data_IF_637197858427
#
_entry.id   IF_637197858427
#
_cell.length_a   1.000
_cell.length_b   1.000
_cell.length_c   1.000
_cell.angle_alpha   90.00
_cell.angle_beta   90.00
_cell.angle_gamma   90.00
#
_symmetry.space_group_name_H-M   'P 1'
#
loop_
_entity.id
_entity.type
_entity.pdbx_description
1 polymer ?
#
# COMPACT_ATOMS: atom_id res chain seq x y z
N UNK A 1 2.11 -30.86 -27.78
CA UNK A 1 1.53 -31.37 -26.37
C UNK A 1 2.06 -31.88 -25.51
N UNK A 2 2.89 -32.38 -26.12
CA UNK A 2 4.08 -33.54 -24.93
C UNK A 2 4.58 -32.20 -23.75
N UNK A 3 4.91 -31.17 -24.29
CA UNK A 3 6.24 -30.02 -23.41
C UNK A 3 5.07 -29.34 -22.24
N UNK A 4 3.59 -28.97 -22.80
CA UNK A 4 2.80 -28.48 -21.80
C UNK A 4 2.29 -29.19 -20.83
N UNK A 5 1.86 -30.38 -21.04
CA UNK A 5 2.04 -31.38 -19.92
C UNK A 5 3.14 -31.76 -18.76
N UNK A 6 3.84 -31.83 -19.80
CA UNK A 6 5.35 -32.45 -18.88
C UNK A 6 5.75 -31.19 -17.64
N UNK A 7 5.25 -29.69 -18.64
CA UNK A 7 5.57 -28.39 -17.38
C UNK A 7 4.47 -28.57 -16.47
N UNK A 8 3.83 -28.67 -16.90
CA UNK A 8 2.45 -28.60 -15.60
C UNK A 8 2.79 -29.62 -14.67
N UNK A 9 3.25 -30.63 -14.88
CA UNK A 9 3.44 -32.12 -13.96
C UNK A 9 4.69 -31.74 -13.42
N UNK A 10 5.56 -31.10 -13.88
CA UNK A 10 6.64 -30.28 -12.73
C UNK A 10 6.53 -28.99 -11.85
N UNK A 11 5.61 -28.22 -12.02
CA UNK A 11 4.88 -27.11 -11.31
C UNK A 11 4.02 -27.75 -10.29
N UNK A 12 3.56 -28.64 -10.35
CA UNK A 12 3.07 -29.48 -9.34
C UNK A 12 3.41 -30.12 -8.41
N UNK A 13 4.92 -30.79 -8.92
CA UNK A 13 5.66 -31.36 -8.08
C UNK A 13 6.10 -30.56 -7.12
N UNK A 14 6.62 -29.31 -7.67
CA UNK A 14 7.61 -28.16 -7.18
C UNK A 14 6.05 -27.63 -6.21
N UNK A 15 5.41 -27.45 -6.20
CA UNK A 15 4.40 -26.86 -5.10
C UNK A 15 4.29 -27.83 -4.33
N UNK A 16 4.47 -29.19 -4.51
CA UNK A 16 4.02 -30.03 -3.30
C UNK A 16 5.54 -30.16 -2.01
N UNK A 17 6.57 -29.86 -2.51
CA UNK A 17 7.69 -29.83 -2.19
C UNK A 17 7.95 -28.31 -1.55
N UNK A 18 7.67 -27.31 -1.80
CA UNK A 18 7.46 -26.42 -0.80
C UNK A 18 6.60 -26.16 -0.10
N UNK A 19 5.51 -26.63 0.00
CA UNK A 19 4.63 -27.36 0.86
C UNK A 19 5.11 -28.23 2.28
N UNK A 20 5.38 -29.10 1.40
CA UNK A 20 6.24 -29.83 2.71
C UNK A 20 7.35 -28.96 3.40
N UNK A 21 8.23 -28.32 2.50
CA UNK A 21 9.15 -27.86 3.74
C UNK A 21 8.76 -26.87 4.44
N UNK A 22 7.71 -26.31 4.27
CA UNK A 22 6.91 -24.96 5.16
C UNK A 22 6.38 -26.01 6.22
N UNK A 23 5.83 -27.24 5.97
CA UNK A 23 5.64 -27.48 7.38
C UNK A 23 6.44 -28.23 8.21
N UNK A 24 7.78 -28.55 7.76
CA UNK A 24 8.72 -29.69 7.94
C UNK A 24 9.27 -27.79 9.08
N UNK A 25 9.54 -27.11 8.71
CA UNK A 25 9.61 -25.62 9.31
C UNK A 25 8.97 -24.98 10.58
N UNK A 26 7.51 -25.75 10.30
CA UNK A 26 6.74 -24.84 10.94
C UNK A 26 6.66 -26.03 12.32
N UNK A 27 6.86 -27.05 11.74
CA UNK A 27 6.81 -28.38 12.77
C UNK A 27 8.27 -28.09 13.90
N UNK A 28 9.10 -27.73 13.40
CA UNK A 28 10.06 -27.10 14.22
C UNK A 28 10.14 -25.53 14.69
N UNK A 29 9.20 -25.28 14.73
CA UNK A 29 8.82 -24.06 15.56
C UNK A 29 9.32 -22.71 14.63
N UNK A 30 9.50 -23.15 13.12
CA UNK A 30 10.06 -21.69 12.40
C UNK A 30 9.02 -21.51 11.44
N UNK A 31 8.11 -19.78 10.80
CA UNK A 31 7.12 -19.94 10.34
C UNK A 31 8.00 -19.37 9.06
N UNK A 32 7.64 -20.06 7.64
CA UNK A 32 8.37 -19.01 6.53
C UNK A 32 7.87 -19.41 5.36
N UNK A 33 7.50 -18.55 4.54
CA UNK A 33 6.80 -18.30 3.13
C UNK A 33 7.35 -18.91 2.39
N UNK A 34 5.67 -19.33 1.39
CA UNK A 34 5.28 -20.45 0.51
C UNK A 34 6.96 -19.41 -0.60
N UNK A 35 7.01 -17.99 -0.74
CA UNK A 35 7.36 -17.36 -1.43
C UNK A 35 9.27 -17.54 -0.99
N UNK A 36 9.56 -17.50 0.25
CA UNK A 36 10.95 -17.63 0.50
C UNK A 36 11.51 -19.02 0.33
N UNK A 37 10.66 -20.35 0.55
CA UNK A 37 10.54 -21.13 0.37
C UNK A 37 10.93 -21.78 -1.14
N UNK A 38 10.49 -20.84 -2.32
CA UNK A 38 10.43 -20.84 -2.97
C UNK A 38 11.76 -20.78 -3.57
N UNK A 39 12.21 -19.29 -2.98
CA UNK A 39 13.26 -18.75 -3.56
C UNK A 39 14.62 -19.43 -2.99
N UNK A 40 14.46 -20.32 -1.51
CA UNK A 40 15.29 -21.04 -1.27
C UNK A 40 15.95 -22.49 -2.24
N UNK A 41 14.72 -23.21 -2.35
CA UNK A 41 14.62 -24.26 -3.30
C UNK A 41 15.34 -24.03 -4.81
N UNK A 42 14.99 -23.05 -5.15
CA UNK A 42 15.68 -22.16 -6.43
C UNK A 42 17.55 -22.23 -6.27
N UNK A 43 17.42 -21.69 -4.93
CA UNK A 43 19.24 -21.09 -4.57
C UNK A 43 19.91 -22.59 -4.08
N UNK A 44 19.10 -23.23 -3.89
CA UNK A 44 19.46 -24.81 -3.14
C UNK A 44 19.80 -25.89 -4.64
N UNK A 45 19.13 -25.64 -5.45
CA UNK A 45 19.62 -26.16 -7.05
C UNK A 45 20.45 -26.16 -7.73
N UNK A 46 20.31 -24.78 -7.73
CA UNK A 46 21.79 -23.85 -8.58
C UNK A 46 22.94 -23.85 -8.14
N UNK A 47 23.02 -24.19 -7.12
CA UNK A 47 24.69 -24.03 -6.15
C UNK A 47 25.26 -25.46 -6.69
N UNK A 48 26.45 -25.01 -7.09
CA UNK A 48 27.12 -25.83 -7.83
C UNK A 48 27.58 -27.80 -6.98
N UNK A 49 27.81 -27.01 -5.50
CA UNK A 49 28.16 -27.71 -4.60
C UNK A 49 27.08 -28.90 -4.29
N UNK A 50 25.81 -28.62 -4.38
CA UNK A 50 25.10 -30.05 -4.27
C UNK A 50 24.40 -30.55 -5.86
N UNK A 51 24.61 -30.43 -6.60
CA UNK A 51 25.08 -31.00 -7.67
C UNK A 51 23.64 -31.66 -8.03
N UNK A 52 23.01 -30.65 -8.15
CA UNK A 52 21.40 -31.17 -8.84
C UNK A 52 21.33 -30.88 -10.28
N UNK A 53 20.68 -31.85 -11.26
CA UNK A 53 20.53 -31.65 -12.63
C UNK A 53 19.61 -31.01 -12.61
N UNK A 54 19.40 -29.69 -13.39
CA UNK A 54 18.64 -28.75 -13.69
C UNK A 54 17.56 -29.35 -14.72
N UNK A 55 18.11 -30.43 -15.91
CA UNK A 55 17.26 -30.88 -16.89
C UNK A 55 16.55 -31.96 -16.63
N UNK A 56 17.17 -32.93 -15.86
CA UNK A 56 16.86 -34.42 -15.34
C UNK A 56 14.81 -33.96 -14.47
N UNK A 57 14.67 -35.14 -15.23
CA UNK A 57 13.42 -35.49 -13.63
C UNK A 57 13.88 -35.95 -12.93
N UNK A 58 13.40 -34.81 -11.45
CA UNK A 58 14.04 -35.18 -10.17
C UNK A 58 13.50 -36.80 -9.59
N UNK A 59 14.16 -37.59 -8.76
CA UNK A 59 13.89 -38.87 -8.47
C UNK A 59 13.26 -38.27 -7.13
N UNK A 60 12.60 -39.15 -6.46
CA UNK A 60 12.10 -39.89 -4.72
C UNK A 60 13.31 -39.36 -4.37
N UNK A 61 14.90 -40.06 -4.33
CA UNK A 61 15.51 -39.55 -3.49
C UNK A 61 16.17 -38.34 -3.60
N UNK A 62 16.34 -37.54 -4.60
CA UNK A 62 16.47 -36.06 -4.92
C UNK A 62 15.58 -35.04 -4.55
N UNK A 63 14.12 -35.24 -4.44
CA UNK A 63 13.34 -34.81 -3.88
C UNK A 63 13.33 -34.47 -2.25
N UNK A 64 13.98 -35.75 -1.29
CA UNK A 64 14.10 -36.20 -0.25
C UNK A 64 15.56 -35.14 0.15
N UNK A 65 16.10 -35.26 -0.51
CA UNK A 65 18.00 -34.27 -0.45
C UNK A 65 17.51 -33.11 -0.60
N UNK A 66 16.63 -32.70 -1.56
CA UNK A 66 16.18 -31.28 -1.64
C UNK A 66 15.65 -30.83 -0.78
N UNK A 67 14.68 -31.59 -0.21
CA UNK A 67 13.45 -31.03 1.18
C UNK A 67 14.54 -30.97 2.34
N UNK A 68 15.87 -31.58 2.77
CA UNK A 68 16.60 -31.87 3.83
C UNK A 68 17.64 -30.49 3.74
N UNK A 69 18.24 -30.19 2.54
CA UNK A 69 18.73 -28.84 2.03
C UNK A 69 18.55 -28.04 2.50
N UNK A 70 16.95 -27.48 2.06
CA UNK A 70 16.22 -26.24 2.22
C UNK A 70 15.78 -26.03 3.68
N UNK A 71 15.42 -27.55 3.85
CA UNK A 71 14.69 -27.52 5.71
C UNK A 71 16.01 -27.06 6.83
N UNK A 72 17.35 -27.41 6.64
CA UNK A 72 18.74 -27.05 6.96
C UNK A 72 18.88 -25.63 7.29
N UNK A 73 19.19 -25.06 5.80
CA UNK A 73 19.06 -23.45 5.34
C UNK A 73 18.35 -22.83 5.64
N UNK A 74 16.98 -23.33 5.70
CA UNK A 74 15.74 -22.20 6.29
C UNK A 74 15.85 -22.42 8.12
N UNK A 75 16.31 -23.25 8.82
CA UNK A 75 16.64 -23.26 10.67
C UNK A 75 18.06 -22.70 10.63
N UNK A 76 18.91 -22.38 9.72
CA UNK A 76 20.46 -21.63 10.24
C UNK A 76 20.08 -20.29 11.15
N UNK A 77 19.81 -20.04 11.68
CA UNK A 77 19.49 -18.74 12.63
C UNK A 77 20.84 -18.46 12.53
N UNK A 78 21.62 -18.70 12.00
CA UNK A 78 23.24 -17.83 12.43
C UNK A 78 23.63 -17.64 11.08
N UNK A 79 23.10 -17.84 9.77
CA UNK A 79 23.21 -17.40 8.74
C UNK A 79 23.22 -15.93 8.43
N UNK A 80 23.64 -15.27 8.54
CA UNK A 80 23.57 -13.71 7.57
C UNK A 80 23.15 -13.48 6.30
N UNK A 81 23.51 -15.00 4.95
CA UNK A 81 23.20 -14.60 3.95
C UNK A 81 21.63 -14.94 3.97
N UNK A 82 21.22 -15.78 4.88
CA UNK A 82 19.71 -16.07 4.68
C UNK A 82 19.23 -15.14 5.39
N UNK A 83 19.51 -14.20 6.62
CA UNK A 83 18.87 -13.23 6.75
C UNK A 83 18.97 -11.66 5.61
N UNK A 84 19.82 -11.78 4.87
CA UNK A 84 20.02 -11.42 3.66
C UNK A 84 18.48 -11.49 2.94
N UNK A 85 18.70 -13.30 2.48
CA UNK A 85 17.21 -13.78 1.53
C UNK A 85 16.02 -13.38 2.14
N UNK A 86 15.77 -13.57 3.45
CA UNK A 86 15.01 -13.36 3.79
C UNK A 86 13.92 -11.63 3.84
N UNK A 87 15.14 -10.75 3.98
CA UNK A 87 14.75 -9.39 3.88
C UNK A 87 14.85 -8.65 2.13
N UNK A 88 15.16 -9.34 1.32
CA UNK A 88 15.37 -9.22 0.17
C UNK A 88 13.66 -9.77 -0.25
N UNK A 89 13.67 -11.51 -0.11
CA UNK A 89 12.08 -11.67 -0.07
C UNK A 89 11.25 -10.76 0.46
N UNK A 90 11.35 -10.43 1.49
CA UNK A 90 9.90 -9.20 2.52
C UNK A 90 9.92 -7.99 1.42
N UNK A 91 11.29 -7.64 1.39
CA UNK A 91 11.31 -6.34 0.80
C UNK A 91 10.17 -6.42 -0.73
N UNK A 92 10.58 -7.10 -1.55
CA UNK A 92 10.17 -7.59 -2.98
C UNK A 92 8.75 -8.06 -2.58
N UNK A 93 8.45 -8.85 -1.68
CA UNK A 93 6.91 -8.49 -1.66
C UNK A 93 6.23 -7.80 -1.01
N UNK A 94 6.29 -6.79 -0.38
CA UNK A 94 5.91 -5.83 0.31
C UNK A 94 6.10 -4.47 -0.57
N UNK A 95 6.62 -4.31 -0.72
CA UNK A 95 7.46 -2.82 -1.51
C UNK A 95 6.74 -2.84 -3.07
N UNK A 96 6.41 -1.84 -3.40
CA UNK A 96 6.13 -1.46 -4.85
C UNK A 96 5.79 0.12 -5.04
N UNK A 97 6.16 0.51 -6.27
CA UNK A 97 6.92 1.62 -6.52
C UNK A 97 5.40 3.04 -5.66
N UNK A 98 5.73 3.83 -5.63
CA UNK A 98 4.10 4.79 -5.22
C UNK A 98 2.87 4.82 -6.27
N UNK A 99 3.78 5.11 -7.61
CA UNK A 99 2.35 5.32 -8.58
C UNK A 99 1.85 3.80 -8.73
N UNK A 100 2.74 2.32 -8.89
CA UNK A 100 1.69 1.01 -8.71
C UNK A 100 0.90 1.54 -7.75
N UNK A 101 1.60 1.35 -6.24
CA UNK A 101 0.21 1.22 -5.42
C UNK A 101 -0.65 2.10 -5.40
N UNK A 102 -0.33 3.46 -5.52
CA UNK A 102 -1.98 4.25 -5.57
C UNK A 102 -2.67 3.70 -6.92
N UNK A 103 -1.91 3.54 -8.02
CA UNK A 103 -2.60 3.26 -9.32
C UNK A 103 -3.90 1.48 -8.38
N UNK A 104 -3.15 0.72 -7.88
CA UNK A 104 -3.94 -0.41 -7.28
C UNK A 104 -4.36 0.09 -6.28
N UNK A 105 -4.53 0.50 -4.67
CA UNK A 105 -5.15 1.50 -3.94
C UNK A 105 -6.25 2.02 -4.49
N UNK A 106 -6.81 2.73 -6.09
CA UNK A 106 -7.83 3.16 -6.24
C UNK A 106 -8.43 2.30 -6.84
N UNK A 107 -7.96 1.60 -7.83
CA UNK A 107 -8.29 0.37 -8.44
C UNK A 107 -9.27 -0.45 -7.54
N UNK A 108 -8.75 -1.13 -6.13
CA UNK A 108 -9.22 -1.62 -5.02
C UNK A 108 -10.47 -1.04 -4.59
N UNK A 109 -10.09 0.67 -4.23
CA UNK A 109 -11.41 1.23 -3.93
C UNK A 109 -12.78 0.77 -4.72
N UNK A 110 -12.12 1.19 -6.11
CA UNK A 110 -13.63 0.77 -6.78
C UNK A 110 -14.13 0.03 -7.22
N UNK A 111 -13.30 -1.49 -7.18
CA UNK A 111 -14.00 -2.47 -7.00
C UNK A 111 -15.17 -3.07 -5.80
N UNK A 112 -14.24 -2.16 -4.48
CA UNK A 112 -15.18 -2.07 -3.46
C UNK A 112 -16.47 -1.59 -3.57
N UNK A 113 -16.26 -0.36 -4.25
CA UNK A 113 -17.76 0.13 -4.38
C UNK A 113 -18.28 0.05 -5.34
N UNK A 114 -17.83 -1.02 -6.54
CA UNK A 114 -19.26 -1.57 -7.27
C UNK A 114 -20.53 -1.88 -7.23
N UNK A 115 -20.72 -2.94 -6.24
CA UNK A 115 -21.62 -3.40 -5.42
C UNK A 115 -22.79 -2.37 -5.49
N UNK A 116 -22.65 -1.44 -4.45
CA UNK A 116 -23.89 0.25 -4.63
C UNK A 116 -23.22 0.79 -5.46
N UNK A 117 -22.82 0.74 -6.33
CA UNK A 117 -22.43 1.72 -7.52
C UNK A 117 -23.91 0.74 -8.94
N UNK A 118 -24.04 -0.42 -8.98
CA UNK A 118 -24.68 -1.12 -10.11
C UNK A 118 -26.06 -0.65 -8.99
N UNK A 119 -26.16 -1.32 -7.60
CA UNK A 119 -27.86 -1.01 -7.24
C UNK A 119 -28.25 0.32 -7.30
N UNK A 120 -27.39 1.16 -7.47
CA UNK A 120 -28.03 2.63 -7.90
C UNK A 120 -28.15 2.61 -9.57
N UNK A 121 -27.15 2.52 -9.83
CA UNK A 121 -27.23 2.56 -11.24
C UNK A 121 -28.18 1.72 -12.33
N UNK A 122 -28.34 0.76 -11.82
CA UNK A 122 -29.55 -0.03 -12.35
C UNK A 122 -30.67 -0.12 -11.81
N UNK A 123 -30.93 0.93 -10.90
CA UNK A 123 -32.38 1.50 -10.31
C UNK A 123 -33.25 1.23 -10.90
N UNK A 124 -34.77 1.84 -11.08
CA UNK A 124 -35.90 2.05 -11.93
C UNK A 124 -36.54 2.16 -11.01
N UNK A 125 -36.74 2.70 -9.84
CA UNK A 125 -37.33 3.58 -8.63
C UNK A 125 -38.60 4.30 -9.49
N UNK A 126 -40.05 4.31 -8.77
CA UNK A 126 -41.03 4.72 -9.72
C UNK A 126 -41.89 5.49 -8.25
N UNK A 127 -42.00 4.61 -7.32
CA UNK A 127 -42.67 5.05 -6.09
C UNK A 127 -41.97 6.31 -4.93
N UNK A 128 -42.31 6.77 -4.35
CA UNK A 128 -41.90 7.94 -3.50
C UNK A 128 -41.05 7.43 -2.03
N UNK A 129 -41.40 6.23 -1.58
CA UNK A 129 -40.54 5.15 -1.08
C UNK A 129 -39.06 4.67 -1.63
N UNK A 130 -39.18 4.34 -2.55
CA UNK A 130 -38.48 3.71 -3.82
C UNK A 130 -37.16 5.19 -3.97
N UNK A 131 -37.79 6.12 -4.42
CA UNK A 131 -36.80 7.09 -4.87
C UNK A 131 -36.25 7.76 -3.45
N UNK A 132 -36.72 7.62 -2.24
CA UNK A 132 -36.42 7.92 -0.95
C UNK A 132 -34.63 6.89 -0.86
N UNK A 133 -35.42 5.77 -1.13
CA UNK A 133 -34.66 4.51 -0.66
C UNK A 133 -33.43 4.79 -1.75
N UNK A 134 -33.63 5.30 -3.08
CA UNK A 134 -32.29 5.23 -4.10
C UNK A 134 -31.49 6.73 -3.76
N UNK A 135 -32.07 8.05 -2.79
CA UNK A 135 -31.49 8.99 -2.84
C UNK A 135 -30.61 8.36 -1.19
N UNK A 136 -30.90 7.56 -0.42
CA UNK A 136 -29.89 7.51 0.39
C UNK A 136 -29.19 6.05 0.30
N UNK A 137 -29.06 5.84 -0.57
CA UNK A 137 -28.18 4.39 -1.51
C UNK A 137 -26.92 5.84 -1.78
N UNK A 138 -27.57 7.03 -2.75
CA UNK A 138 -26.82 7.84 -3.52
C UNK A 138 -25.54 8.38 -2.46
N UNK A 139 -26.20 8.73 -1.25
CA UNK A 139 -25.78 9.35 -0.14
C UNK A 139 -24.45 8.67 0.44
N UNK A 140 -24.84 7.44 0.88
CA UNK A 140 -23.68 6.65 1.06
C UNK A 140 -22.92 6.09 0.46
N UNK A 141 -23.35 6.59 -1.11
CA UNK A 141 -22.06 5.86 -2.02
C UNK A 141 -20.94 7.26 -1.95
N UNK A 142 -21.51 8.72 -2.09
CA UNK A 142 -20.73 9.97 -1.51
C UNK A 142 -19.89 9.63 -0.75
N UNK A 143 -20.23 9.08 0.29
CA UNK A 143 -20.03 9.16 1.67
C UNK A 143 -18.60 7.92 1.78
N UNK A 144 -18.81 6.72 1.10
CA UNK A 144 -17.82 5.42 1.04
C UNK A 144 -16.76 5.85 -0.07
N UNK A 145 -17.54 6.83 -0.87
CA UNK A 145 -15.74 7.13 -2.23
C UNK A 145 -15.28 8.45 -1.85
N UNK A 146 -15.78 9.45 -0.75
CA UNK A 146 -15.02 10.86 -0.46
C UNK A 146 -14.26 9.96 1.25
N UNK A 147 -14.62 9.33 1.69
CA UNK A 147 -14.08 8.83 3.22
C UNK A 147 -13.99 10.06 3.98
N UNK A 148 -15.15 10.66 3.85
CA UNK A 148 -15.43 11.87 4.63
C UNK A 148 -16.55 11.24 6.04
N UNK A 149 -15.81 10.18 6.41
CA UNK A 149 -16.36 9.27 7.60
C UNK A 149 -17.47 8.59 7.44
N UNK A 150 -17.98 7.74 8.20
CA UNK A 150 -19.13 6.59 7.94
C UNK A 150 -20.19 6.63 7.92
N UNK A 151 -21.14 6.11 7.18
CA UNK A 151 -22.19 6.14 6.23
C UNK A 151 -23.48 5.69 7.31
N UNK A 152 -22.91 4.99 8.43
CA UNK A 152 -23.97 4.29 9.60
C UNK A 152 -24.01 5.37 10.91
N UNK A 153 -22.66 6.67 10.54
CA UNK A 153 -23.10 7.40 11.15
C UNK A 153 -23.97 9.01 11.30
N UNK A 154 -25.27 8.92 11.60
CA UNK A 154 -26.45 9.57 11.98
C UNK A 154 -25.99 11.14 11.55
N UNK A 155 -24.69 11.65 12.20
CA UNK A 155 -24.83 13.36 11.94
C UNK A 155 -23.65 13.14 10.94
N UNK A 156 -22.59 12.71 10.63
CA UNK A 156 -22.38 12.61 9.02
C UNK A 156 -23.02 12.10 7.67
N UNK A 157 -24.18 11.52 8.22
CA UNK A 157 -25.16 11.17 6.86
C UNK A 157 -26.17 12.51 6.73
N UNK A 158 -26.50 13.35 8.06
CA UNK A 158 -26.96 13.55 8.05
C UNK A 158 -26.27 15.24 7.18
N UNK A 159 -25.07 15.37 7.30
CA UNK A 159 -24.41 17.07 7.27
C UNK A 159 -24.14 16.54 5.39
N UNK A 160 -23.49 14.96 5.08
CA UNK A 160 -23.92 14.52 3.08
C UNK A 160 -24.79 15.11 2.67
N UNK A 161 -26.20 14.55 3.53
CA UNK A 161 -27.54 14.91 3.05
C UNK A 161 -27.75 16.19 2.58
N UNK A 162 -27.43 17.07 3.57
CA UNK A 162 -27.49 18.33 3.36
C UNK A 162 -26.84 18.85 2.10
N UNK A 163 -25.64 18.65 2.11
CA UNK A 163 -24.88 19.26 1.28
C UNK A 163 -24.77 18.49 -0.42
N UNK A 164 -25.29 17.60 -0.53
CA UNK A 164 -26.10 16.84 -1.66
C UNK A 164 -27.22 17.08 -1.95
N UNK A 165 -28.58 17.35 -0.68
CA UNK A 165 -29.24 18.10 -1.22
C UNK A 165 -28.77 20.06 -1.73
N UNK A 166 -28.02 20.12 -1.69
CA UNK A 166 -28.31 21.42 -2.02
C UNK A 166 -27.64 21.38 -3.42
N UNK A 167 -27.15 20.46 -3.82
CA UNK A 167 -26.10 20.66 -5.96
C UNK A 167 -27.24 19.23 -6.25
N UNK A 168 -27.91 18.01 -5.49
CA UNK A 168 -29.01 17.66 -5.89
C UNK A 168 -30.48 16.70 -5.12
N UNK A 169 -31.39 18.13 -5.30
CA UNK A 169 -32.37 17.98 -4.49
C UNK A 169 -33.29 16.70 -5.42
N UNK A 170 -33.94 15.74 -4.23
CA UNK A 170 -34.60 14.95 -4.49
C UNK A 170 -35.09 14.78 -5.17
N UNK A 171 -36.11 15.92 -6.38
CA UNK A 171 -36.60 16.53 -7.23
C UNK A 171 -35.91 15.82 -8.38
N UNK A 172 -34.76 16.17 -8.54
CA UNK A 172 -33.40 15.46 -9.66
C UNK A 172 -33.32 14.18 -10.08
N UNK A 173 -33.84 13.14 -8.96
CA UNK A 173 -33.99 11.99 -9.39
C UNK A 173 -34.31 11.73 -10.65
N UNK A 174 -35.75 11.86 -10.76
CA UNK A 174 -36.84 11.47 -12.43
C UNK A 174 -35.39 11.90 -13.54
N UNK A 175 -34.90 13.07 -13.47
CA UNK A 175 -33.46 13.12 -14.31
C UNK A 175 -32.47 12.16 -14.44
N UNK A 176 -31.94 12.03 -13.27
CA UNK A 176 -31.01 10.97 -13.24
C UNK A 176 -31.75 9.53 -13.36
N UNK A 177 -32.36 8.93 -13.38
CA UNK A 177 -33.24 7.71 -13.49
C UNK A 177 -33.12 7.67 -15.18
N UNK A 178 -33.46 8.68 -16.04
CA UNK A 178 -33.40 8.91 -17.53
C UNK A 178 -32.13 8.42 -18.08
N UNK A 179 -30.95 8.95 -16.81
CA UNK A 179 -29.33 8.79 -18.15
C UNK A 179 -29.08 7.72 -18.24
N UNK A 180 -28.07 7.32 -19.47
CA UNK A 180 -27.36 6.17 -19.39
C UNK A 180 -26.64 5.74 -18.55
N UNK A 181 -26.47 4.56 -18.07
CA UNK A 181 -25.59 4.09 -16.57
C UNK A 181 -24.28 4.63 -17.09
N UNK A 182 -23.46 5.01 -17.48
CA UNK A 182 -22.39 5.80 -17.86
C UNK A 182 -22.35 6.63 -17.49
N UNK A 183 -23.67 7.69 -18.12
CA UNK A 183 -23.93 8.94 -17.58
C UNK A 183 -24.42 9.52 -16.16
N UNK A 184 -25.22 8.13 -15.40
CA UNK A 184 -25.65 8.09 -13.75
C UNK A 184 -24.00 7.48 -13.32
N UNK A 185 -23.26 6.84 -13.44
CA UNK A 185 -21.77 6.55 -13.33
C UNK A 185 -20.68 8.31 -13.19
N UNK A 186 -20.84 8.87 -14.53
CA UNK A 186 -19.92 10.08 -14.00
C UNK A 186 -20.88 10.87 -13.37
N UNK A 187 -21.73 11.09 -13.16
CA UNK A 187 -22.88 12.38 -12.25
C UNK A 187 -22.28 11.95 -10.77
N UNK A 188 -22.34 10.45 -10.51
CA UNK A 188 -22.23 10.09 -9.28
C UNK A 188 -20.58 10.63 -8.87
N UNK A 189 -19.62 10.62 -10.06
CA UNK A 189 -18.29 10.76 -9.23
C UNK A 189 -18.11 12.65 -9.16
N UNK A 190 -19.33 13.15 -10.11
CA UNK A 190 -19.06 14.47 -10.06
C UNK A 190 -19.48 15.26 -8.56
N UNK A 191 -20.85 14.72 -8.14
CA UNK A 191 -21.69 14.89 -6.96
C UNK A 191 -21.15 14.47 -6.34
N UNK A 192 -19.96 13.45 -6.05
CA UNK A 192 -19.29 13.24 -4.68
C UNK A 192 -18.23 14.67 -4.73
N UNK A 193 -17.51 14.71 -5.63
CA UNK A 193 -16.68 15.63 -5.92
C UNK A 193 -16.67 17.01 -5.05
N UNK A 194 -18.30 17.21 -5.41
CA UNK A 194 -18.92 18.86 -5.47
C UNK A 194 -19.33 18.75 -3.62
N UNK A 195 -19.80 16.91 -3.46
CA UNK A 195 -20.29 17.50 -1.88
C UNK A 195 -19.07 17.34 -0.93
N UNK A 196 -18.31 16.54 -0.98
CA UNK A 196 -16.78 16.49 -0.47
C UNK A 196 -16.20 17.98 -0.58
N UNK A 197 -16.03 18.35 -1.39
CA UNK A 197 -15.61 19.77 -1.62
C UNK A 197 -16.57 20.70 -0.70
N UNK A 198 -17.90 20.64 -0.41
CA UNK A 198 -18.97 21.90 0.31
C UNK A 198 -18.89 20.95 2.17
N UNK A 199 -18.56 20.27 2.20
CA UNK A 199 -18.28 19.61 3.39
C UNK A 199 -16.91 20.34 3.96
N UNK A 200 -15.53 19.74 3.33
CA UNK A 200 -14.76 20.16 3.78
C UNK A 200 -14.60 21.84 4.06
N UNK A 201 -15.33 22.85 3.29
CA UNK A 201 -15.52 24.29 3.14
C UNK A 201 -16.40 24.31 4.21
N UNK A 202 -17.37 23.79 4.38
CA UNK A 202 -18.01 23.77 5.73
C UNK A 202 -17.51 23.95 7.40
N UNK A 203 -16.38 22.61 6.80
CA UNK A 203 -15.78 22.46 8.33
C UNK A 203 -15.02 23.84 8.57
N UNK A 204 -14.11 24.25 7.46
CA UNK A 204 -13.37 25.47 7.52
C UNK A 204 -14.16 26.70 8.14
N UNK A 205 -15.45 26.85 7.74
CA UNK A 205 -16.04 27.92 8.37
C UNK A 205 -16.93 27.56 9.57
N UNK A 206 -16.42 26.64 10.55
CA UNK A 206 -16.90 25.89 11.74
C UNK A 206 -18.57 25.72 11.52
N UNK A 207 -19.38 25.00 10.44
CA UNK A 207 -20.88 25.06 10.41
C UNK A 207 -20.82 23.52 9.74
N UNK A 208 -19.80 22.92 10.13
CA UNK A 208 -19.92 21.24 10.11
C UNK A 208 -18.55 21.17 9.70
N UNK A 209 -18.14 19.56 9.30
CA UNK A 209 -17.08 18.79 9.37
C UNK A 209 -17.24 17.42 10.37
N UNK A 210 -18.56 16.92 10.34
CA UNK A 210 -18.55 15.94 11.17
C UNK A 210 -17.90 14.65 10.68
N UNK A 211 -17.16 14.12 11.55
CA UNK A 211 -16.16 12.71 11.25
C UNK A 211 -15.16 12.93 9.82
N UNK A 212 -15.13 14.15 9.77
CA UNK A 212 -13.45 14.65 8.93
C UNK A 212 -11.95 14.53 9.70
N UNK A 213 -11.61 13.66 9.59
CA UNK A 213 -10.27 14.22 10.16
C UNK A 213 -9.12 14.91 9.90
N UNK A 214 -8.72 15.35 10.87
CA UNK A 214 -7.64 16.11 10.63
C UNK A 214 -6.20 15.69 9.68
N UNK A 215 -6.56 14.97 8.52
CA UNK A 215 -5.23 14.43 7.60
C UNK A 215 -4.08 15.52 7.49
N UNK A 216 -4.17 16.99 7.21
CA UNK A 216 -3.39 17.11 7.09
C UNK A 216 -1.67 17.32 8.34
N UNK A 217 -3.16 17.78 9.80
CA UNK A 217 -2.21 17.85 10.91
C UNK A 217 -1.83 16.29 11.25
N UNK A 218 -1.91 15.30 11.15
CA UNK A 218 -2.08 13.67 10.70
C UNK A 218 -0.87 13.43 10.16
N UNK A 219 -0.63 13.96 8.99
CA UNK A 219 0.35 13.34 8.05
C UNK A 219 1.61 14.36 8.97
N UNK A 220 1.79 15.73 9.39
CA UNK A 220 2.36 16.60 9.66
C UNK A 220 3.01 15.93 11.01
N UNK A 221 2.64 14.95 11.28
CA UNK A 221 3.45 14.46 12.89
C UNK A 221 3.85 13.35 12.59
N UNK A 222 2.76 12.54 11.75
CA UNK A 222 3.44 11.01 11.25
C UNK A 222 4.48 10.82 10.21
N UNK A 223 4.95 11.90 9.37
CA UNK A 223 5.56 11.76 8.53
C UNK A 223 6.99 12.17 8.94
N UNK A 224 7.33 13.04 10.29
CA UNK A 224 8.59 13.39 10.70
C UNK A 224 8.87 12.43 11.55
N UNK A 225 7.65 11.45 12.44
CA UNK A 225 7.91 10.47 12.95
C UNK A 225 8.91 9.21 12.37
N UNK A 226 8.15 9.05 11.14
CA UNK A 226 8.67 7.78 10.85
C UNK A 226 10.02 8.10 9.99
N UNK A 227 10.57 9.14 9.23
CA UNK A 227 11.38 9.30 9.03
C UNK A 227 13.01 9.22 10.24
N UNK A 228 12.52 9.56 11.30
CA UNK A 228 13.43 9.49 12.29
C UNK A 228 13.30 8.44 12.62
N UNK A 229 12.33 7.08 12.63
CA UNK A 229 12.68 5.61 13.24
C UNK A 229 13.64 5.15 11.64
N UNK A 230 13.40 5.81 10.52
CA UNK A 230 13.82 5.13 9.31
C UNK A 230 15.22 5.58 9.65
N UNK A 231 15.73 6.80 10.08
CA UNK A 231 16.95 7.53 9.90
C UNK A 231 17.63 6.24 11.30
N UNK A 232 17.50 6.62 12.05
CA UNK A 232 17.97 5.48 13.50
C UNK A 232 18.10 4.53 12.96
N UNK A 233 17.72 3.54 12.06
CA UNK A 233 17.64 2.42 11.86
C UNK A 233 18.70 2.62 10.55
N UNK A 234 18.50 3.34 9.82
CA UNK A 234 19.84 3.49 8.76
C UNK A 234 20.98 3.51 9.33
N UNK A 235 21.29 4.94 11.07
CA UNK A 235 22.27 5.02 11.49
C UNK A 235 23.04 3.84 12.15
N UNK A 236 21.91 2.79 12.73
CA UNK A 236 22.45 1.32 13.34
C UNK A 236 22.93 0.45 12.26
N UNK A 237 22.62 0.87 10.96
CA UNK A 237 22.62 -0.26 9.90
C UNK A 237 24.48 0.50 9.15
N UNK A 238 24.48 1.62 9.21
CA UNK A 238 25.92 2.19 8.95
C UNK A 238 26.64 2.06 10.08
N UNK A 239 26.75 1.84 11.05
CA UNK A 239 27.60 1.68 12.14
C UNK A 239 27.67 0.22 12.12
N UNK A 240 27.01 -0.81 11.61
CA UNK A 240 26.78 -1.99 12.07
C UNK A 240 27.93 -2.33 10.74
N UNK A 241 28.18 -1.81 9.70
CA UNK A 241 28.71 -1.72 8.92
C UNK A 241 29.94 -1.94 8.73
N UNK A 242 30.28 -0.33 9.15
CA UNK A 242 32.11 -0.26 9.58
C UNK A 242 32.35 -0.99 10.33
N UNK A 243 31.70 -1.50 11.65
CA UNK A 243 32.45 -2.24 12.17
C UNK A 243 32.93 -3.84 11.52
N UNK A 244 32.06 -3.91 10.97
CA UNK A 244 32.15 -5.31 9.88
C UNK A 244 33.50 -4.98 9.16
N UNK A 245 33.36 -3.57 8.64
CA UNK A 245 34.64 -3.39 7.61
C UNK A 245 35.85 -3.43 8.70
N UNK A 246 35.74 -2.43 9.65
CA UNK A 246 37.17 -2.52 10.69
C UNK A 246 37.75 -4.02 10.82
N UNK A 247 36.40 -5.20 11.27
CA UNK A 247 36.98 -6.69 11.34
C UNK A 247 37.42 -6.91 10.06
N UNK A 248 37.30 -7.15 8.82
CA UNK A 248 37.80 -7.86 7.71
C UNK A 248 39.21 -7.07 7.28
N UNK A 249 38.82 -5.44 7.44
CA UNK A 249 40.45 -5.00 7.21
C UNK A 249 41.47 -5.47 8.53
N UNK A 250 40.81 -5.54 9.61
CA UNK A 250 41.89 -6.28 10.81
C UNK A 250 42.00 -7.75 10.29
N UNK A 251 41.56 -8.15 10.11
CA UNK A 251 41.63 -9.57 9.40
C UNK A 251 42.28 -9.90 8.26
N UNK A 252 42.20 -8.80 7.39
CA UNK A 252 42.86 -9.17 6.03
C UNK A 252 44.20 -8.84 6.47
N UNK A 253 45.07 -7.56 7.37
CA UNK A 253 46.08 -6.97 7.56
C UNK A 253 47.11 -8.43 8.49
N UNK A 254 46.38 -9.09 9.09
CA UNK A 254 46.54 -10.09 9.91
C UNK A 254 46.50 -11.32 9.69
N UNK A 255 46.23 -11.72 8.58
CA UNK A 255 45.71 -13.15 7.54
C UNK A 255 47.25 -13.26 6.66
N UNK A 256 48.48 -12.43 6.85
CA UNK A 256 49.87 -13.17 5.93
C UNK A 256 49.97 -14.40 6.94
N UNK A 257 49.46 -15.10 7.70
CA UNK A 257 50.07 -16.29 8.06
C UNK A 257 49.26 -17.63 8.48
N UNK A 258 47.98 -17.73 8.01
CA UNK A 258 47.14 -18.41 8.39
C UNK A 258 45.68 -19.17 7.67
N UNK A 259 45.55 -20.14 6.98
CA UNK A 259 44.44 -20.76 6.21
C UNK A 259 42.96 -21.04 6.93
N UNK A 260 43.39 -20.97 8.53
CA UNK A 260 42.03 -21.20 9.45
C UNK A 260 40.99 -19.53 9.07
N UNK A 261 41.67 -18.89 8.78
CA UNK A 261 40.37 -17.27 8.46
C UNK A 261 39.58 -17.40 7.70
N UNK A 262 39.81 -17.98 6.41
CA UNK A 262 38.44 -17.89 5.85
C UNK A 262 37.52 -17.84 5.69
N UNK A 263 36.93 -19.00 6.47
CA UNK A 263 35.41 -19.22 6.91
C UNK A 263 34.91 -18.05 7.79
N UNK A 264 35.66 -17.65 8.78
CA UNK A 264 35.27 -16.76 9.53
C UNK A 264 34.80 -15.34 8.89
N UNK A 265 36.56 -14.82 7.48
CA UNK A 265 36.47 -13.78 6.83
C UNK A 265 34.72 -13.84 6.03
N UNK A 266 34.44 -14.99 5.84
CA UNK A 266 33.53 -15.22 4.86
C UNK A 266 32.07 -14.73 5.37
N UNK A 267 31.72 -15.24 6.65
CA UNK A 267 31.21 -14.68 7.59
C UNK A 267 30.67 -13.52 7.95
N UNK A 268 31.73 -12.74 8.21
CA UNK A 268 31.84 -11.58 8.66
C UNK A 268 31.51 -10.52 7.04
N UNK A 269 31.71 -10.85 6.29
CA UNK A 269 31.35 -10.79 4.90
C UNK A 269 29.85 -11.09 4.64
N UNK A 270 28.93 -11.99 5.04
CA UNK A 270 27.98 -11.96 4.76
C UNK A 270 27.12 -11.21 5.81
N UNK A 271 27.54 -10.91 6.83
CA UNK A 271 26.92 -9.88 8.01
C UNK A 271 26.81 -8.20 7.29
N UNK A 272 28.33 -7.96 6.98
CA UNK A 272 28.49 -6.77 6.04
C UNK A 272 27.60 -6.71 5.04
N UNK A 273 27.35 -7.41 4.54
CA UNK A 273 26.36 -7.74 2.99
C UNK A 273 24.74 -7.68 3.47
N UNK A 274 24.79 -7.98 4.59
CA UNK A 274 23.07 -7.90 5.31
C UNK A 274 23.02 -6.49 5.64
N UNK A 275 24.00 -6.22 6.96
CA UNK A 275 23.53 -4.42 6.78
C UNK A 275 23.62 -3.65 5.44
N UNK A 276 24.52 -3.41 4.36
CA UNK A 276 24.09 -2.71 3.30
C UNK A 276 23.34 -3.14 2.86
N UNK A 277 22.82 -4.54 2.67
CA UNK A 277 21.17 -4.23 2.32
C UNK A 277 20.23 -3.59 2.56
N UNK A 278 20.17 -3.86 4.05
CA UNK A 278 19.21 -3.39 5.32
C UNK A 278 19.20 -1.56 4.63
N UNK A 279 20.79 -1.13 4.40
CA UNK A 279 20.62 0.19 4.42
C UNK A 279 20.40 0.64 2.88
N UNK A 280 20.62 0.15 1.81
CA UNK A 280 19.91 0.16 0.45
C UNK A 280 17.97 0.36 0.46
N UNK A 281 17.59 -0.49 1.39
CA UNK A 281 16.46 -0.45 1.59
C UNK A 281 15.62 0.70 2.30
N UNK A 282 16.34 0.79 3.67
CA UNK A 282 15.61 2.34 4.37
C UNK A 282 16.12 3.11 3.49
N UNK A 283 17.16 3.32 2.78
CA UNK A 283 17.02 5.04 2.21
C UNK A 283 16.11 4.86 1.13
N UNK A 284 15.54 3.41 0.43
CA UNK A 284 14.49 3.74 -0.48
C UNK A 284 13.34 4.19 -0.24
N UNK A 285 13.06 3.27 1.40
CA UNK A 285 11.65 4.07 2.22
C UNK A 285 11.65 5.55 2.54
N UNK A 286 13.11 6.24 3.08
CA UNK A 286 13.43 6.93 3.43
C UNK A 286 13.54 8.11 2.20
N UNK A 287 13.00 8.12 1.22
CA UNK A 287 13.63 9.08 -0.67
C UNK A 287 11.86 8.81 -0.55
N UNK A 288 10.89 7.67 -0.12
CA UNK A 288 9.54 7.56 -0.48
C UNK A 288 8.64 8.45 0.61
N UNK A 289 8.78 8.85 1.47
CA UNK A 289 8.34 9.12 2.92
C UNK A 289 9.00 10.86 2.58
N UNK A 290 10.38 10.82 2.71
CA UNK A 290 10.76 12.58 2.02
C UNK A 290 9.51 13.31 1.06
N UNK A 291 9.38 12.18 -0.25
CA UNK A 291 8.43 12.76 -1.43
C UNK A 291 7.19 12.56 -0.84
N UNK A 292 6.68 11.97 0.20
CA UNK A 292 5.48 12.22 0.86
C UNK A 292 5.23 13.67 1.44
N UNK A 293 6.42 14.31 2.27
CA UNK A 293 6.40 15.26 3.11
C UNK A 293 6.55 16.50 1.94
N UNK A 294 6.88 16.25 0.98
CA UNK A 294 6.93 17.34 -0.16
C UNK A 294 5.71 17.57 -0.45
N UNK A 295 4.92 16.63 -0.86
CA UNK A 295 3.64 16.62 -1.86
C UNK A 295 3.04 17.23 -0.53
N UNK A 296 2.73 16.85 0.68
CA UNK A 296 1.56 17.23 1.85
C UNK A 296 2.07 18.60 1.94
N UNK A 297 3.07 19.07 1.64
CA UNK A 297 3.04 20.37 1.67
C UNK A 297 2.70 21.28 0.62
N UNK A 298 2.88 20.43 -0.54
CA UNK A 298 1.92 21.50 -1.91
C UNK A 298 0.42 21.32 -1.30
N UNK A 299 0.53 20.11 -1.20
CA UNK A 299 -1.07 19.95 -0.92
C UNK A 299 -1.83 20.81 -0.43
N UNK A 300 -0.66 21.92 1.79
CA UNK A 300 -1.40 22.48 2.01
C UNK A 300 -1.31 23.52 1.92
N UNK A 301 -0.27 23.88 1.24
CA UNK A 301 -0.13 25.29 0.40
C UNK A 301 -1.37 25.69 -0.64
N UNK A 302 -1.87 24.84 -1.48
CA UNK A 302 -2.86 24.66 -2.49
C UNK A 302 -4.27 24.40 -1.68
N UNK A 303 -4.15 23.50 -0.78
CA UNK A 303 -5.95 23.46 -0.25
C UNK A 303 -6.25 25.05 0.39
N UNK A 304 -5.12 25.67 1.51
CA UNK A 304 -5.00 27.09 1.78
C UNK A 304 -5.81 28.02 1.42
N UNK A 305 -4.97 28.08 -0.20
CA UNK A 305 -5.30 29.03 -0.59
C UNK A 305 -6.60 28.69 -2.01
N UNK A 306 -6.92 27.79 -1.98
CA UNK A 306 -8.73 27.22 -2.46
C UNK A 306 -9.59 27.89 -1.55
N UNK A 307 -9.48 26.98 -0.14
CA UNK A 307 -10.72 27.31 1.13
C UNK A 307 -10.65 29.19 0.82
N UNK A 308 -9.27 29.90 0.81
CA UNK A 308 -9.55 31.47 0.90
C UNK A 308 -10.14 31.72 -0.28
N UNK A 309 -9.84 31.51 -1.38
CA UNK A 309 -10.30 31.89 -3.10
C UNK A 309 -12.17 31.56 -2.66
N UNK A 310 -12.21 30.54 -2.44
CA UNK A 310 -14.00 29.64 -2.11
C UNK A 310 -14.41 31.14 -0.55
N UNK A 311 -13.70 30.99 0.25
CA UNK A 311 -14.74 32.16 1.20
C UNK A 311 -14.62 33.36 0.41
N UNK A 312 -13.43 33.95 -0.56
CA UNK A 312 -14.16 35.46 -1.31
C UNK A 312 -15.12 35.28 -2.17
N UNK A 313 -15.10 33.60 -3.06
CA UNK A 313 -16.11 33.63 -3.82
C UNK A 313 -17.63 34.07 -3.41
N UNK A 314 -17.98 33.46 -2.44
CA UNK A 314 -19.26 32.97 -1.51
C UNK A 314 -19.51 33.91 -0.59
N UNK A 315 -18.15 34.65 -0.07
CA UNK A 315 -18.73 35.58 1.62
C UNK A 315 -19.56 36.87 0.65
N UNK A 316 -20.28 37.17 1.04
CA UNK A 316 -21.20 39.18 1.08
C UNK A 316 -22.00 38.72 -0.15
N UNK A 317 -22.37 37.12 -0.68
CA UNK A 317 -22.86 37.23 -1.70
C UNK A 317 -24.41 36.48 -1.91
N UNK A 318 -26.13 36.92 -2.69
CA UNK A 318 -27.09 35.89 -1.88
C UNK A 318 -26.91 34.57 -2.73
N UNK A 319 -26.22 35.10 -3.93
CA UNK A 319 -26.46 33.94 -4.66
C UNK A 319 -24.86 33.78 -5.55
N UNK A 320 -24.18 32.80 -5.75
CA UNK A 320 -23.14 32.15 -6.58
C UNK A 320 -23.32 31.01 -7.88
N UNK A 321 -23.64 31.83 -9.31
CA UNK A 321 -23.45 30.56 -10.03
C UNK A 321 -22.80 29.29 -9.87
N UNK A 322 -23.34 28.19 -10.10
CA UNK A 322 -23.02 26.91 -9.99
C UNK A 322 -22.11 26.50 -10.81
N UNK A 323 -21.91 27.39 -11.78
CA UNK A 323 -20.69 27.04 -13.38
C UNK A 323 -19.65 27.72 -12.14
N UNK A 324 -19.72 28.49 -11.36
CA UNK A 324 -18.09 29.30 -11.07
C UNK A 324 -17.73 28.74 -9.44
N UNK A 325 -18.73 27.93 -9.26
CA UNK A 325 -18.54 27.18 -7.24
C UNK A 325 -18.04 26.11 -7.78
N UNK A 326 -18.60 25.17 -8.24
CA UNK A 326 -18.42 23.66 -8.21
C UNK A 326 -17.11 23.59 -8.95
N UNK A 327 -16.73 24.34 -9.93
CA UNK A 327 -15.37 23.45 -10.20
C UNK A 327 -14.27 23.79 -8.79
N UNK A 328 -14.45 24.67 -8.38
CA UNK A 328 -13.75 25.35 -6.79
C UNK A 328 -13.78 23.97 -5.59
N UNK A 329 -15.20 23.52 -5.61
CA UNK A 329 -15.32 22.64 -4.84
C UNK A 329 -14.87 21.03 -4.89
N UNK A 330 -15.18 20.47 -6.62
CA UNK A 330 -14.33 19.86 -6.93
C UNK A 330 -12.77 19.25 -6.65
N UNK A 331 -12.62 20.74 -7.25
CA UNK A 331 -10.70 21.23 -7.04
C UNK A 331 -10.55 20.58 -5.93
N UNK A 332 -11.11 21.71 -4.45
CA UNK A 332 -11.29 21.41 -3.49
C UNK A 332 -10.92 19.58 -2.52
N UNK A 333 -11.95 18.60 -3.30
CA UNK A 333 -12.02 17.06 -3.16
C UNK A 333 -10.87 16.48 -3.55
N UNK A 334 -10.54 16.68 -5.03
CA UNK A 334 -9.23 16.58 -5.14
C UNK A 334 -7.99 16.70 -4.57
N UNK A 335 -7.92 18.05 -4.58
CA UNK A 335 -6.66 17.76 -3.35
C UNK A 335 -6.66 17.31 -1.78
N UNK A 336 -8.00 16.94 -1.50
CA UNK A 336 -8.26 16.23 -0.17
C UNK A 336 -7.68 14.72 -0.64
N UNK A 337 -8.32 14.18 -1.79
CA UNK A 337 -8.19 12.88 -1.98
C UNK A 337 -6.46 12.72 -1.98
N UNK A 338 -6.00 13.66 -2.20
CA UNK A 338 -3.89 13.73 -2.23
C UNK A 338 -3.85 13.70 -0.98
N UNK A 339 -3.94 14.16 -0.08
CA UNK A 339 -4.15 13.66 1.58
C UNK A 339 -4.06 12.55 1.85
N UNK A 340 -5.43 12.03 1.42
CA UNK A 340 -5.95 10.35 1.71
C UNK A 340 -4.73 9.44 0.98
N UNK A 341 -4.42 9.49 -0.47
CA UNK A 341 -3.29 9.07 -1.13
C UNK A 341 -2.08 8.85 -0.31
N UNK A 342 -1.67 10.01 0.45
CA UNK A 342 -0.43 9.92 1.73
C UNK A 342 -0.55 9.63 2.61
N UNK A 343 -1.61 9.44 3.41
CA UNK A 343 -2.06 8.87 4.65
C UNK A 343 -1.63 7.13 3.98
N UNK A 344 -2.64 6.16 3.25
CA UNK A 344 -2.39 4.92 2.74
C UNK A 344 -0.98 4.71 2.58
N UNK A 345 -0.54 5.84 1.87
CA UNK A 345 1.20 5.39 1.31
C UNK A 345 2.22 5.30 2.42
N UNK A 346 2.20 6.22 3.41
CA UNK A 346 2.80 6.33 4.68
C UNK A 346 2.38 5.19 5.64
N UNK A 347 1.26 4.92 5.63
CA UNK A 347 1.07 3.54 6.56
C UNK A 347 1.68 2.31 6.15
N UNK A 348 1.76 2.35 4.61
CA UNK A 348 2.69 0.63 4.28
C UNK A 348 3.67 0.98 4.38
N UNK A 349 4.57 2.52 4.28
CA UNK A 349 5.85 2.41 4.53
C UNK A 349 6.19 2.22 6.04
N UNK A 350 5.51 3.02 6.64
CA UNK A 350 5.92 2.55 8.09
C UNK A 350 5.73 1.33 8.94
N UNK A 351 4.58 0.14 7.85
CA UNK A 351 4.34 -1.00 8.20
C UNK A 351 5.50 -1.85 7.73
N UNK A 352 6.87 -1.29 6.38
CA UNK A 352 7.63 -2.11 5.88
C UNK A 352 8.94 -2.02 7.08
N UNK A 353 8.81 -0.92 7.32
CA UNK A 353 9.77 -0.63 8.53
C UNK A 353 9.75 -1.59 9.97
N UNK A 354 8.63 -1.80 9.96
CA UNK A 354 8.43 -2.45 11.40
C UNK A 354 8.79 -3.81 11.17
#
# INVERSE_FOLDING_TARGET
MSGTANRIQAEGVIKNIIREIVQECASRGEGVSETLVAFIVKAVVLEPQNDFQVDRVLASDDVKRLIDLCVRRLLDNKSSSLDTIKMQVYFDMNYTTRDEFLTEHRRVLETRLQPILREITDNRASSKDELESLYRKIVSSVLLRSGLGSPTDISVVREATAALQSVFPQTELGNFLSLSKRDKDRQLIELTQIVTGIRLFNKECGKGGEGIDNLPAILNEAIPATLKEIQQQTDDAIDSSEKFIAVLDTMTTLSQKQLSKDATKHKVQESMINSRQLELYLNILSNDVRQSAHEVEELLSQFKARLDQLKTTIQNKTAVPTAQVYPQFMHLATIWFGFQDEMVLLSVLSNICK
#
